data_IF_989764121094
#
_entry.id   IF_989764121094
#
_cell.length_a   1.000
_cell.length_b   1.000
_cell.length_c   1.000
_cell.angle_alpha   90.00
_cell.angle_beta   90.00
_cell.angle_gamma   90.00
#
_symmetry.space_group_name_H-M   'P 1'
#
loop_
_entity.id
_entity.type
_entity.pdbx_description
1 polymer ?
#
# COMPACT_ATOMS: atom_id res chain seq x y z
N UNK A 1 46.33 -21.54 27.07
CA UNK A 1 46.57 -22.81 27.81
C UNK A 1 45.10 -23.44 28.19
N UNK A 2 44.63 -24.19 28.85
CA UNK A 2 43.69 -25.08 29.21
C UNK A 2 42.16 -24.31 28.65
N UNK A 3 41.05 -25.37 28.66
CA UNK A 3 41.06 -26.77 28.31
C UNK A 3 39.60 -27.14 27.91
N UNK A 4 39.68 -27.77 26.80
CA UNK A 4 38.28 -29.08 26.02
C UNK A 4 37.78 -29.29 27.84
N UNK A 5 36.08 -29.35 27.44
CA UNK A 5 35.50 -30.53 27.83
C UNK A 5 34.25 -31.14 27.18
N UNK A 6 34.65 -32.28 26.78
CA UNK A 6 34.16 -33.28 25.58
C UNK A 6 32.98 -34.38 26.49
N UNK A 7 31.66 -34.62 27.06
CA UNK A 7 31.00 -35.24 27.40
C UNK A 7 30.14 -35.97 26.60
N UNK A 8 30.72 -37.40 26.20
CA UNK A 8 30.19 -38.33 25.40
C UNK A 8 29.19 -39.22 26.48
N UNK A 9 27.79 -39.16 26.35
CA UNK A 9 27.03 -40.06 27.21
C UNK A 9 26.69 -41.26 25.89
N UNK A 10 27.28 -42.40 26.30
CA UNK A 10 26.95 -43.74 25.57
C UNK A 10 24.94 -44.40 25.70
N UNK A 11 25.03 -45.11 25.11
CA UNK A 11 23.51 -45.65 24.60
C UNK A 11 23.24 -46.46 25.54
N UNK A 12 22.22 -46.82 25.95
CA UNK A 12 21.76 -48.57 26.86
C UNK A 12 20.38 -48.55 25.92
N UNK A 13 20.72 -49.91 25.16
CA UNK A 13 19.44 -50.48 24.86
C UNK A 13 19.16 -51.59 25.36
N UNK A 14 17.99 -51.69 25.49
CA UNK A 14 16.85 -52.35 26.08
C UNK A 14 15.59 -53.05 25.24
N UNK A 15 16.48 -54.57 25.13
CA UNK A 15 15.34 -55.16 24.09
C UNK A 15 14.02 -56.17 25.05
N UNK A 16 12.84 -55.36 24.53
CA UNK A 16 12.19 -56.54 25.28
C UNK A 16 10.66 -56.70 24.01
N UNK A 17 10.71 -58.01 23.94
CA UNK A 17 9.86 -58.54 22.80
C UNK A 17 8.37 -58.79 22.82
N UNK A 18 7.74 -58.77 22.22
CA UNK A 18 6.41 -58.86 22.12
C UNK A 18 4.97 -58.49 23.02
N UNK A 19 3.70 -58.29 22.18
CA UNK A 19 2.76 -58.78 22.12
C UNK A 19 2.41 -58.51 21.09
N UNK A 20 1.17 -59.37 20.01
CA UNK A 20 0.56 -59.16 19.08
C UNK A 20 -0.72 -58.57 19.53
N UNK A 21 -1.38 -57.03 19.41
CA UNK A 21 -2.26 -56.77 19.26
C UNK A 21 -2.92 -55.72 17.67
N UNK A 22 -3.55 -56.36 17.18
CA UNK A 22 -4.40 -55.61 16.14
C UNK A 22 -5.32 -54.95 16.88
N UNK A 23 -4.29 -53.39 16.59
CA UNK A 23 -5.02 -52.35 16.70
C UNK A 23 -5.26 -51.85 14.95
N UNK A 24 -7.08 -51.67 14.68
CA UNK A 24 -6.90 -51.26 13.32
C UNK A 24 -7.10 -49.66 13.38
N UNK A 25 -6.18 -48.96 13.01
CA UNK A 25 -5.41 -47.67 13.37
C UNK A 25 -6.33 -46.82 12.12
N UNK A 26 -7.32 -46.39 12.84
CA UNK A 26 -8.52 -45.31 12.08
C UNK A 26 -7.80 -44.32 11.83
N UNK A 27 -7.06 -43.97 10.83
CA UNK A 27 -6.66 -42.57 10.84
C UNK A 27 -7.29 -41.82 9.89
N UNK A 28 -8.45 -40.86 10.47
CA UNK A 28 -9.05 -39.91 10.11
C UNK A 28 -8.45 -38.96 9.31
N UNK A 29 -9.11 -38.71 8.27
CA UNK A 29 -8.51 -37.93 6.72
C UNK A 29 -8.24 -36.47 7.56
N UNK A 30 -6.90 -36.61 7.56
CA UNK A 30 -6.44 -34.70 8.24
C UNK A 30 -7.54 -34.17 7.05
N UNK A 31 -8.36 -33.40 6.96
CA UNK A 31 -9.05 -32.57 6.22
C UNK A 31 -7.84 -31.16 5.60
N UNK A 32 -7.08 -31.02 4.67
CA UNK A 32 -6.51 -30.11 4.57
C UNK A 32 -7.65 -28.95 4.34
N UNK A 33 -7.60 -27.81 5.55
CA UNK A 33 -8.41 -26.93 5.01
C UNK A 33 -7.70 -26.50 3.84
N UNK A 34 -9.06 -25.60 2.90
CA UNK A 34 -7.92 -25.29 1.19
C UNK A 34 -7.75 -23.58 1.99
N UNK A 35 -6.58 -23.30 2.13
CA UNK A 35 -6.46 -21.76 2.13
C UNK A 35 -6.84 -21.43 1.78
N UNK A 36 -7.53 -20.44 2.06
CA UNK A 36 -8.03 -19.25 1.04
C UNK A 36 -7.32 -18.35 0.50
N UNK A 37 -7.02 -18.46 -0.69
CA UNK A 37 -6.13 -17.39 -1.34
C UNK A 37 -6.67 -15.92 -0.92
N UNK A 38 -5.86 -15.50 -0.48
CA UNK A 38 -6.46 -13.89 0.10
C UNK A 38 -6.93 -13.16 -1.41
N UNK A 39 -7.50 -12.19 -1.04
CA UNK A 39 -8.35 -11.35 -2.53
C UNK A 39 -8.12 -10.04 -1.77
N UNK A 40 -8.24 -8.76 -2.84
CA UNK A 40 -8.80 -7.41 -2.66
C UNK A 40 -9.14 -6.76 -3.73
N UNK A 41 -9.98 -6.00 -3.57
CA UNK A 41 -10.42 -4.50 -4.65
C UNK A 41 -9.72 -3.43 -4.37
N UNK A 42 -9.34 -2.76 -5.32
CA UNK A 42 -8.49 -1.40 -4.76
C UNK A 42 -9.17 -1.13 -6.27
N UNK A 43 -9.77 0.38 -5.29
CA UNK A 43 -10.69 1.50 -6.66
C UNK A 43 -9.82 2.97 -6.67
N UNK A 44 -9.20 3.41 -7.59
CA UNK A 44 -8.77 4.89 -8.08
C UNK A 44 -9.36 5.32 -8.22
N UNK A 45 -9.50 6.40 -7.33
CA UNK A 45 -11.05 7.39 -8.01
C UNK A 45 -10.48 8.65 -9.02
N UNK A 46 -11.64 8.79 -10.09
CA UNK A 46 -11.31 10.15 -10.75
C UNK A 46 -11.76 11.33 -10.16
N UNK A 47 -10.79 12.15 -9.48
CA UNK A 47 -11.39 12.86 -7.96
C UNK A 47 -10.08 14.01 -8.85
N UNK A 48 -9.97 14.27 -9.69
CA UNK A 48 -8.59 15.48 -10.70
C UNK A 48 -7.32 14.86 -10.92
N UNK A 49 -6.20 16.06 -9.94
CA UNK A 49 -5.18 16.04 -10.08
C UNK A 49 -4.95 15.46 -8.12
N UNK A 50 -5.27 14.96 -7.86
CA UNK A 50 -5.78 14.77 -6.43
C UNK A 50 -5.73 12.86 -6.38
N UNK A 51 -4.98 12.22 -4.92
CA UNK A 51 -4.67 10.47 -4.32
C UNK A 51 -6.30 10.30 -4.11
N UNK A 52 -7.18 9.45 -3.95
CA UNK A 52 -7.58 8.83 -3.16
C UNK A 52 -8.10 7.47 -3.92
N UNK A 53 -7.59 6.57 -2.62
CA UNK A 53 -7.50 4.98 -3.45
C UNK A 53 -8.05 4.51 -2.54
N UNK A 54 -9.14 3.66 -2.55
CA UNK A 54 -9.60 2.70 -1.40
C UNK A 54 -9.28 1.23 -1.77
N UNK A 55 -8.82 0.31 -0.65
CA UNK A 55 -8.47 -0.94 -0.70
C UNK A 55 -9.87 -1.69 0.22
N UNK A 56 -10.43 -2.15 -0.63
CA UNK A 56 -11.31 -3.39 0.25
C UNK A 56 -10.77 -4.82 0.22
N UNK A 57 -10.50 -5.39 1.65
CA UNK A 57 -9.33 -7.11 1.38
C UNK A 57 -10.62 -7.81 1.71
N UNK A 58 -12.07 -7.15 2.53
CA UNK A 58 -12.58 -7.78 2.60
C UNK A 58 -13.46 -8.37 4.20
N UNK A 59 -11.98 -7.93 4.50
CA UNK A 59 -11.69 -8.05 6.70
C UNK A 59 -11.01 -6.77 6.69
N UNK A 60 -10.82 -5.53 6.29
CA UNK A 60 -10.91 -4.51 6.39
C UNK A 60 -10.59 -3.70 5.09
N UNK A 61 -10.95 -2.46 5.72
CA UNK A 61 -10.80 -1.12 4.73
C UNK A 61 -9.73 -0.20 4.95
N UNK A 62 -8.56 -0.16 3.92
CA UNK A 62 -7.52 0.54 3.53
C UNK A 62 -7.99 1.69 2.81
N UNK A 63 -7.52 2.99 3.17
CA UNK A 63 -7.43 4.30 2.15
C UNK A 63 -6.07 4.79 2.63
N UNK A 64 -5.85 4.92 0.70
CA UNK A 64 -4.38 6.07 0.72
C UNK A 64 -5.14 7.38 -0.08
N UNK A 65 -4.51 8.24 0.85
CA UNK A 65 -5.20 9.52 0.76
C UNK A 65 -6.43 9.93 0.50
N UNK A 66 -6.62 10.69 1.18
CA UNK A 66 -8.12 11.83 0.88
C UNK A 66 -8.52 13.07 -0.23
N UNK A 67 -8.09 12.95 -1.33
CA UNK A 67 -7.87 14.30 -2.09
C UNK A 67 -8.22 15.50 -1.72
N UNK A 68 -8.09 16.36 -2.34
CA UNK A 68 -8.43 18.09 -1.93
C UNK A 68 -10.53 17.85 -1.55
N UNK A 69 -10.28 19.17 -0.49
CA UNK A 69 -11.06 19.60 0.28
C UNK A 69 -12.35 19.44 -0.75
N UNK A 70 -12.30 19.91 -2.45
CA UNK A 70 -13.21 20.03 -3.46
C UNK A 70 -13.79 18.30 -4.05
N UNK A 71 -12.77 17.15 -3.07
CA UNK A 71 -13.25 15.79 -3.67
C UNK A 71 -14.27 14.94 -2.50
N UNK A 72 -14.26 15.69 -1.39
CA UNK A 72 -14.95 14.84 -0.59
C UNK A 72 -16.20 14.57 -0.60
N UNK A 73 -17.04 15.43 -1.56
CA UNK A 73 -18.71 14.80 -1.64
C UNK A 73 -18.54 13.51 -2.84
N UNK A 74 -17.29 13.84 -3.62
CA UNK A 74 -17.19 12.25 -4.66
C UNK A 74 -16.86 11.15 -3.82
N UNK A 75 -15.94 11.45 -3.26
CA UNK A 75 -15.44 10.32 -2.07
C UNK A 75 -16.56 9.60 -1.29
N UNK A 76 -17.16 10.46 -1.10
CA UNK A 76 -18.05 10.10 0.22
C UNK A 76 -19.26 9.32 -0.83
N UNK A 77 -19.57 10.19 -1.75
CA UNK A 77 -20.64 9.40 -2.93
C UNK A 77 -19.73 8.13 -3.42
N UNK A 78 -18.89 7.93 -3.43
CA UNK A 78 -18.07 6.46 -3.75
C UNK A 78 -18.61 5.81 -2.74
N UNK A 79 -17.81 5.89 -1.19
CA UNK A 79 -18.12 5.46 0.02
C UNK A 79 -19.48 4.78 -0.04
N UNK A 80 -20.40 5.60 -0.03
CA UNK A 80 -21.56 4.96 0.38
C UNK A 80 -22.14 4.03 -1.12
N UNK A 81 -22.09 4.43 -2.25
CA UNK A 81 -22.28 3.29 -3.37
C UNK A 81 -21.93 2.49 -2.56
N UNK A 82 -20.30 1.86 -2.11
CA UNK A 82 -19.91 0.80 -1.84
C UNK A 82 -20.35 -0.11 -0.53
N UNK A 83 -21.49 1.00 0.29
CA UNK A 83 -21.74 0.79 1.66
C UNK A 83 -20.78 0.66 2.69
N UNK A 84 -19.71 1.15 2.43
CA UNK A 84 -18.52 1.59 3.47
C UNK A 84 -18.69 2.37 4.90
N UNK A 85 -18.60 2.33 5.45
CA UNK A 85 -19.32 3.10 6.66
C UNK A 85 -17.69 3.40 7.86
N UNK A 86 -16.90 2.21 7.42
CA UNK A 86 -15.92 2.27 7.97
C UNK A 86 -14.37 2.36 7.32
N UNK A 87 -12.95 3.05 8.07
CA UNK A 87 -11.87 2.91 7.56
C UNK A 87 -11.54 2.34 8.58
N UNK A 88 -10.89 0.81 8.79
CA UNK A 88 -9.95 0.31 9.19
C UNK A 88 -8.47 1.30 9.44
N UNK A 89 -7.68 1.62 8.49
CA UNK A 89 -7.08 2.50 8.25
C UNK A 89 -6.70 3.33 7.16
N UNK A 90 -5.95 4.73 7.63
CA UNK A 90 -6.12 5.77 6.64
C UNK A 90 -4.59 6.16 6.56
N UNK A 91 -4.11 6.20 5.67
CA UNK A 91 -2.71 6.28 5.00
C UNK A 91 -2.13 7.59 4.40
N UNK A 92 -1.93 8.61 4.92
CA UNK A 92 -1.79 9.53 4.27
C UNK A 92 -0.02 9.89 3.70
N UNK A 93 -0.17 9.82 2.55
CA UNK A 93 1.27 9.60 2.12
C UNK A 93 2.22 10.70 1.99
N UNK A 94 1.95 12.20 1.93
CA UNK A 94 2.69 13.17 2.30
C UNK A 94 1.26 14.36 2.46
N UNK A 95 2.00 15.65 2.75
CA UNK A 95 1.18 16.57 3.49
C UNK A 95 0.66 17.63 2.40
N UNK A 96 0.57 17.42 1.17
CA UNK A 96 0.22 18.14 0.48
C UNK A 96 -1.41 18.26 -0.11
N UNK A 97 -2.08 19.44 -0.33
CA UNK A 97 -3.45 19.76 -0.77
C UNK A 97 -4.19 18.36 -1.16
N UNK A 98 -3.36 17.85 -2.31
CA UNK A 98 -4.03 17.45 -2.84
C UNK A 98 -4.16 15.30 -2.35
N UNK A 99 -3.96 15.53 -1.61
CA UNK A 99 -3.54 14.22 -0.63
C UNK A 99 -4.29 14.25 0.71
N UNK A 100 -3.84 15.40 1.41
CA UNK A 100 -4.51 15.24 2.84
C UNK A 100 -5.71 16.58 2.95
N UNK A 101 -6.46 17.18 1.62
CA UNK A 101 -7.09 18.54 1.77
C UNK A 101 -8.30 18.06 2.31
N UNK A 102 -9.01 16.61 1.89
CA UNK A 102 -9.74 16.30 3.01
C UNK A 102 -10.05 15.22 3.92
N UNK A 103 -8.81 14.90 4.33
CA UNK A 103 -8.35 14.22 5.25
C UNK A 103 -9.52 14.40 6.73
N UNK A 104 -9.56 15.78 7.22
CA UNK A 104 -10.39 16.22 8.31
C UNK A 104 -12.24 15.87 7.47
N UNK A 105 -12.36 16.13 7.12
CA UNK A 105 -13.86 15.70 6.16
C UNK A 105 -14.38 13.81 6.55
N UNK A 106 -13.58 13.59 6.28
CA UNK A 106 -13.41 12.15 5.89
C UNK A 106 -12.93 11.58 7.39
N UNK A 107 -12.25 11.88 8.24
CA UNK A 107 -11.74 11.36 9.35
C UNK A 107 -13.10 12.24 10.37
N UNK A 108 -13.91 13.19 10.13
CA UNK A 108 -15.14 13.39 10.80
C UNK A 108 -16.38 12.90 10.37
N UNK A 109 -15.99 11.83 9.17
CA UNK A 109 -17.59 11.23 8.40
C UNK A 109 -17.47 9.95 8.40
N UNK A 110 -16.25 9.40 8.53
CA UNK A 110 -16.15 7.93 8.76
C UNK A 110 -15.91 7.65 10.12
N UNK A 111 -15.97 6.19 10.70
CA UNK A 111 -14.96 5.57 11.77
C UNK A 111 -13.62 5.13 11.30
N UNK A 112 -13.14 5.95 11.58
CA UNK A 112 -11.41 5.85 11.24
C UNK A 112 -11.22 5.22 12.78
N UNK A 113 -10.17 4.24 12.57
CA UNK A 113 -9.59 3.81 13.64
C UNK A 113 -8.15 4.12 13.90
N UNK A 114 -7.23 3.67 12.75
CA UNK A 114 -5.44 3.76 12.77
C UNK A 114 -5.27 5.16 11.49
N UNK A 115 -4.67 6.10 11.57
CA UNK A 115 -3.99 6.86 10.61
C UNK A 115 -2.86 6.95 11.00
N UNK A 116 -1.97 6.43 9.60
CA UNK A 116 -0.49 6.76 9.62
C UNK A 116 -0.43 7.96 8.73
N UNK A 117 0.69 8.41 9.08
CA UNK A 117 1.46 9.78 8.35
C UNK A 117 2.91 9.76 8.73
N UNK A 118 3.20 10.18 7.83
CA UNK A 118 4.78 10.73 7.97
C UNK A 118 5.42 11.60 8.51
N UNK A 119 7.17 11.63 8.83
CA UNK A 119 7.43 12.48 9.59
C UNK A 119 7.62 14.08 9.57
N UNK A 120 7.23 14.50 8.04
CA UNK A 120 6.81 15.59 7.89
C UNK A 120 5.93 16.60 8.34
N UNK A 121 5.88 17.52 9.12
CA UNK A 121 5.00 17.76 9.47
C UNK A 121 4.94 19.48 9.34
N UNK A 122 4.05 19.95 7.86
CA UNK A 122 3.98 21.56 7.36
C UNK A 122 3.18 22.20 8.37
N UNK A 123 3.10 23.90 8.45
CA UNK A 123 2.40 24.33 9.06
C UNK A 123 1.36 24.58 8.12
N UNK A 124 0.45 24.48 7.45
CA UNK A 124 -0.29 24.37 6.32
C UNK A 124 -1.79 24.22 6.83
N UNK A 125 -2.48 24.73 6.18
CA UNK A 125 -3.98 24.67 7.34
C UNK A 125 -4.79 23.42 6.97
N UNK A 126 -4.89 22.63 5.91
CA UNK A 126 -4.78 21.61 5.46
C UNK A 126 -4.46 20.43 7.04
N UNK A 127 -3.34 20.63 7.19
CA UNK A 127 -2.14 19.69 8.46
C UNK A 127 -2.87 19.71 9.49
N UNK A 128 -2.40 21.30 9.79
CA UNK A 128 -3.42 21.80 10.96
C UNK A 128 -4.62 21.43 11.56
N UNK A 129 -5.74 21.20 10.54
CA UNK A 129 -7.02 21.15 10.17
C UNK A 129 -7.67 19.52 10.91
N UNK A 130 -6.90 18.58 9.82
CA UNK A 130 -6.78 17.54 10.23
C UNK A 130 -6.32 16.71 11.45
N UNK A 131 -5.32 17.40 11.66
CA UNK A 131 -4.61 17.17 13.34
C UNK A 131 -6.04 17.06 14.57
N UNK A 132 -6.26 18.86 14.74
CA UNK A 132 -7.57 19.11 15.38
C UNK A 132 -8.77 18.07 15.33
N UNK A 133 -8.99 17.71 14.21
CA UNK A 133 -10.24 16.69 13.86
C UNK A 133 -9.37 15.49 14.36
N UNK A 134 -8.41 14.83 14.67
CA UNK A 134 -8.18 13.71 15.19
C UNK A 134 -7.63 13.87 16.70
N UNK A 135 -7.46 14.80 17.53
CA UNK A 135 -7.39 15.11 18.43
C UNK A 135 -8.88 15.58 18.93
N UNK A 136 -10.01 16.17 18.22
CA UNK A 136 -11.40 15.96 18.68
C UNK A 136 -12.25 14.35 18.55
N UNK A 137 -11.31 13.24 17.73
CA UNK A 137 -11.75 12.01 17.45
C UNK A 137 -11.15 11.51 18.40
N UNK A 138 -10.27 11.80 18.89
CA UNK A 138 -9.20 10.83 20.12
C UNK A 138 -8.44 9.89 19.32
N UNK A 139 -8.13 10.12 17.93
CA UNK A 139 -7.23 9.51 17.41
C UNK A 139 -5.41 10.15 17.45
N UNK A 140 -5.19 8.94 17.99
CA UNK A 140 -3.61 9.32 17.73
C UNK A 140 -2.77 9.05 16.76
N UNK A 141 -2.40 9.50 15.50
CA UNK A 141 -1.47 8.95 14.20
C UNK A 141 -0.61 8.49 14.63
N UNK A 142 -0.07 7.73 13.77
CA UNK A 142 0.98 6.61 13.55
C UNK A 142 2.30 7.37 12.82
N UNK A 143 3.08 8.04 13.28
CA UNK A 143 4.01 9.20 12.67
C UNK A 143 5.24 7.70 12.34
N UNK A 144 5.48 8.02 10.82
CA UNK A 144 6.52 7.05 10.12
C UNK A 144 7.77 7.64 9.85
N UNK A 145 8.99 7.36 10.62
CA UNK A 145 10.56 7.48 10.59
C UNK A 145 11.26 6.24 9.79
N UNK A 146 10.95 5.37 9.50
CA UNK A 146 11.38 4.18 8.78
C UNK A 146 10.29 2.87 8.79
N UNK A 147 10.19 1.96 8.34
CA UNK A 147 9.28 0.97 7.60
C UNK A 147 8.46 0.47 8.56
N UNK A 148 7.33 0.21 7.90
CA UNK A 148 6.20 -0.62 9.26
C UNK A 148 5.41 -1.28 7.96
N UNK A 149 4.61 -2.17 8.73
CA UNK A 149 4.16 -3.06 8.28
C UNK A 149 3.07 -3.75 8.81
N UNK A 150 1.56 -3.73 8.66
CA UNK A 150 0.47 -4.87 9.08
C UNK A 150 -0.41 -5.33 8.17
N UNK A 151 -0.81 -6.55 8.47
CA UNK A 151 -1.80 -7.28 7.69
C UNK A 151 -3.51 -6.92 7.82
N UNK A 152 -4.23 -7.14 6.89
CA UNK A 152 -5.73 -6.82 6.66
C UNK A 152 -6.33 -7.69 5.40
N UNK A 153 -7.13 -8.69 5.75
CA UNK A 153 -7.64 -9.88 5.17
C UNK A 153 -6.75 -10.70 4.54
N UNK A 154 -5.67 -11.15 5.25
CA UNK A 154 -4.31 -12.08 4.99
C UNK A 154 -3.64 -11.41 3.54
N UNK A 155 -4.17 -10.09 3.81
CA UNK A 155 -2.66 -8.97 2.36
C UNK A 155 -1.82 -8.85 3.33
N UNK A 156 -0.53 -8.14 2.86
CA UNK A 156 0.21 -7.66 3.50
C UNK A 156 0.47 -6.41 3.06
N UNK A 157 0.26 -5.45 3.69
CA UNK A 157 0.67 -3.83 3.67
C UNK A 157 2.42 -3.45 4.42
N UNK A 158 3.09 -3.11 3.57
CA UNK A 158 4.40 -2.49 4.25
C UNK A 158 4.76 -1.17 3.21
N UNK A 159 4.88 -0.49 4.55
CA UNK A 159 5.14 0.91 4.09
C UNK A 159 6.44 1.54 4.19
N UNK A 160 6.93 2.00 3.15
CA UNK A 160 8.16 2.35 3.02
C UNK A 160 8.54 4.17 3.36
N UNK A 161 8.74 4.64 4.79
CA UNK A 161 8.98 5.70 5.44
C UNK A 161 10.40 6.67 4.59
N UNK A 162 10.29 7.63 4.16
CA UNK A 162 11.66 8.14 3.81
C UNK A 162 12.46 8.38 4.47
N UNK A 163 13.90 7.99 4.08
CA UNK A 163 14.88 8.16 4.99
C UNK A 163 15.36 9.33 5.84
N UNK A 164 15.23 10.47 5.22
CA UNK A 164 15.39 11.51 5.42
C UNK A 164 14.12 12.33 5.96
N UNK A 165 14.26 13.19 7.00
CA UNK A 165 13.76 14.16 7.90
C UNK A 165 13.08 15.35 6.58
N UNK A 166 14.12 15.78 6.01
CA UNK A 166 14.50 16.99 5.58
C UNK A 166 15.10 16.68 4.46
N UNK A 167 14.25 17.33 3.28
CA UNK A 167 15.25 16.78 1.54
C UNK A 167 15.28 18.84 1.79
N UNK A 168 16.32 19.08 0.93
CA UNK A 168 16.81 20.45 0.17
C UNK A 168 15.90 20.92 -0.94
N UNK A 169 15.27 20.19 -1.86
CA UNK A 169 14.49 20.91 -2.83
C UNK A 169 13.25 19.37 -2.54
N UNK A 170 11.87 20.08 -2.84
CA UNK A 170 10.56 19.36 -2.93
C UNK A 170 10.32 18.40 -1.74
N UNK A 171 10.22 19.32 -0.34
CA UNK A 171 10.14 18.04 0.75
C UNK A 171 9.43 17.34 1.02
N UNK A 172 7.77 18.30 0.84
CA UNK A 172 6.74 17.50 0.67
C UNK A 172 6.95 16.30 -0.01
N UNK A 173 6.90 16.23 -1.21
CA UNK A 173 6.74 15.40 -2.36
C UNK A 173 7.81 14.34 -2.10
N UNK A 174 9.14 14.55 -2.05
CA UNK A 174 9.94 13.51 -1.15
C UNK A 174 9.62 13.30 -0.02
N UNK A 175 8.57 13.61 0.84
CA UNK A 175 8.45 13.19 2.16
C UNK A 175 7.66 11.93 1.81
N UNK A 176 7.09 11.55 0.72
CA UNK A 176 5.93 10.79 0.59
C UNK A 176 6.31 8.85 0.92
N UNK A 177 5.31 8.63 1.91
CA UNK A 177 5.16 7.28 2.50
C UNK A 177 4.96 6.54 0.80
N UNK A 178 5.56 5.30 0.50
CA UNK A 178 5.95 4.55 -0.39
C UNK A 178 4.72 3.09 0.21
N UNK A 179 3.64 2.71 -0.55
CA UNK A 179 2.71 1.61 0.21
C UNK A 179 3.17 0.66 -1.23
N UNK A 180 3.84 -0.80 -0.40
CA UNK A 180 3.46 -1.75 -0.72
C UNK A 180 2.17 -2.85 -0.29
N UNK A 181 1.42 -3.47 -1.34
CA UNK A 181 0.62 -4.50 -0.92
C UNK A 181 1.15 -5.60 -1.82
N UNK A 182 0.93 -7.35 -0.79
CA UNK A 182 1.48 -8.05 -1.15
C UNK A 182 -0.30 -9.09 -0.49
N UNK A 183 -0.84 -9.20 -1.73
CA UNK A 183 -2.13 -10.11 -1.89
C UNK A 183 -2.20 -11.86 -2.75
N UNK A 184 -1.93 -12.38 -1.76
CA UNK A 184 -1.33 -14.00 -2.30
C UNK A 184 0.31 -13.41 -2.83
N UNK A 185 0.11 -13.74 -4.34
CA UNK A 185 1.60 -13.95 -4.93
C UNK A 185 1.64 -12.68 -5.95
N UNK A 186 0.54 -11.99 -5.77
CA UNK A 186 0.41 -10.21 -6.70
C UNK A 186 1.13 -9.31 -5.57
N UNK A 187 1.89 -8.31 -6.07
CA UNK A 187 2.37 -7.58 -5.91
C UNK A 187 1.94 -5.94 -6.34
N UNK A 188 1.83 -4.73 -5.39
CA UNK A 188 1.11 -3.39 -5.78
C UNK A 188 1.61 -2.76 -4.90
N UNK A 189 2.46 -1.14 -5.78
CA UNK A 189 2.86 -0.92 -5.10
C UNK A 189 2.30 0.73 -5.54
N UNK A 190 2.29 1.96 -4.54
CA UNK A 190 1.62 2.64 -4.56
C UNK A 190 2.82 4.10 -4.03
N UNK A 191 3.31 4.73 -4.85
CA UNK A 191 4.17 5.81 -4.86
C UNK A 191 3.79 7.37 -4.25
N UNK A 192 2.42 7.44 -3.98
CA UNK A 192 2.35 8.57 -3.30
C UNK A 192 2.93 9.81 -4.82
N UNK A 193 3.56 11.34 -4.28
CA UNK A 193 4.20 11.95 -5.08
C UNK A 193 5.47 11.97 -4.74
N UNK A 194 6.62 10.60 -4.86
CA UNK A 194 7.60 10.70 -4.60
C UNK A 194 8.14 11.17 -5.94
N UNK A 195 9.72 11.78 -5.85
CA UNK A 195 10.35 12.55 -6.59
C UNK A 195 11.56 11.87 -6.73
N UNK A 196 12.78 12.84 -7.19
CA UNK A 196 13.99 12.01 -7.66
C UNK A 196 14.67 11.63 -6.57
N UNK A 197 14.65 12.69 -5.09
CA UNK A 197 15.60 11.71 -3.80
C UNK A 197 15.07 10.39 -3.55
N UNK A 198 13.50 10.19 -3.43
CA UNK A 198 13.05 9.63 -3.05
C UNK A 198 12.42 8.48 -3.56
N UNK A 199 12.80 8.17 -5.33
CA UNK A 199 12.77 7.21 -6.42
C UNK A 199 14.41 7.06 -6.16
N UNK A 200 15.19 7.67 -5.39
CA UNK A 200 16.58 7.01 -5.49
C UNK A 200 16.39 5.87 -4.19
N UNK A 201 16.11 6.64 -3.35
CA UNK A 201 16.02 6.01 -1.86
C UNK A 201 15.66 4.75 -2.13
N UNK A 202 14.35 4.57 -2.75
CA UNK A 202 13.95 3.36 -2.80
C UNK A 202 14.33 2.16 -4.32
N UNK A 203 15.30 2.87 -5.38
CA UNK A 203 15.82 2.26 -5.88
C UNK A 203 17.08 1.41 -5.22
N UNK A 204 17.32 2.15 -4.78
CA UNK A 204 19.01 1.43 -3.55
C UNK A 204 18.46 0.86 -2.53
N UNK A 205 17.25 1.04 -2.24
CA UNK A 205 16.21 -0.45 -1.25
C UNK A 205 15.82 -1.44 -1.88
N UNK A 206 16.18 -1.64 -3.41
CA UNK A 206 16.08 -2.43 -3.84
C UNK A 206 14.34 -3.33 -4.14
N UNK A 207 13.43 -2.74 -4.10
CA UNK A 207 12.09 -3.49 -4.04
C UNK A 207 11.94 -4.62 -4.77
N UNK A 208 12.53 -4.47 -5.74
CA UNK A 208 12.03 -5.74 -6.21
C UNK A 208 11.05 -5.61 -7.18
N UNK A 209 10.47 -6.47 -8.32
CA UNK A 209 9.06 -6.36 -9.23
C UNK A 209 7.87 -6.61 -8.72
N UNK A 210 6.72 -5.62 -9.33
CA UNK A 210 5.58 -5.69 -8.74
C UNK A 210 4.43 -5.68 -9.75
N UNK A 211 3.50 -6.53 -9.97
CA UNK A 211 2.31 -6.53 -10.72
C UNK A 211 1.85 -5.02 -11.54
N UNK A 212 1.56 -4.07 -10.76
CA UNK A 212 0.92 -2.97 -10.66
C UNK A 212 1.73 -1.68 -9.84
N UNK A 213 1.73 -0.75 -10.55
CA UNK A 213 2.31 0.89 -9.86
C UNK A 213 1.21 1.81 -10.26
N UNK A 214 0.58 2.40 -8.95
CA UNK A 214 0.18 3.66 -9.00
C UNK A 214 1.78 4.60 -9.43
N UNK A 215 1.61 4.89 -10.55
CA UNK A 215 2.58 6.12 -10.81
C UNK A 215 2.90 7.27 -9.92
N UNK A 216 3.80 7.53 -9.45
CA UNK A 216 4.40 8.88 -8.79
C UNK A 216 4.51 10.25 -9.30
N UNK A 217 3.95 10.98 -9.05
CA UNK A 217 3.52 12.33 -8.75
C UNK A 217 2.62 12.78 -9.80
N UNK A 218 1.67 12.24 -10.11
CA UNK A 218 0.47 12.13 -11.17
C UNK A 218 0.53 12.15 -12.81
N UNK A 219 2.10 11.42 -12.82
CA UNK A 219 2.84 11.32 -14.14
C UNK A 219 3.31 12.50 -14.66
N UNK A 220 3.68 13.95 -14.03
CA UNK A 220 4.57 14.41 -14.47
C UNK A 220 5.85 13.74 -14.19
N UNK A 221 6.96 14.47 -15.44
CA UNK A 221 7.73 13.87 -15.37
C UNK A 221 9.05 13.42 -13.63
N UNK A 222 9.98 13.02 -13.84
CA UNK A 222 10.83 12.40 -13.03
C UNK A 222 12.05 12.25 -13.56
N UNK A 223 13.20 12.83 -13.32
CA UNK A 223 14.51 12.49 -14.15
C UNK A 223 15.02 10.93 -13.96
N UNK A 224 14.51 10.41 -12.96
CA UNK A 224 15.08 8.67 -12.51
C UNK A 224 13.75 8.11 -12.52
N UNK A 225 12.92 8.24 -13.34
CA UNK A 225 11.69 7.47 -13.67
C UNK A 225 12.01 6.09 -14.16
N UNK A 226 12.86 6.25 -15.67
CA UNK A 226 13.59 5.09 -15.81
C UNK A 226 13.78 3.83 -14.79
N UNK A 227 15.00 4.23 -14.24
CA UNK A 227 15.37 3.52 -12.87
C UNK A 227 14.35 2.91 -12.49
N UNK A 228 13.00 3.64 -12.19
CA UNK A 228 11.89 3.06 -11.06
C UNK A 228 11.36 1.67 -12.14
N UNK A 229 11.10 1.91 -12.91
CA UNK A 229 10.61 1.74 -14.06
C UNK A 229 11.22 0.02 -14.09
N UNK A 230 12.51 -0.06 -14.59
CA UNK A 230 13.55 -1.08 -14.52
C UNK A 230 13.80 -1.90 -13.79
N UNK A 231 13.52 -1.39 -12.46
CA UNK A 231 13.48 -2.16 -11.14
C UNK A 231 11.96 -2.70 -10.89
N UNK A 232 10.71 -1.74 -10.81
CA UNK A 232 9.38 -2.85 -10.42
C UNK A 232 8.75 -3.04 -11.64
N UNK A 233 9.03 -3.27 -12.87
CA UNK A 233 8.97 -3.67 -14.08
C UNK A 233 7.14 -3.92 -14.00
N UNK A 234 6.58 -3.43 -14.51
CA UNK A 234 4.90 -3.38 -14.12
C UNK A 234 4.34 -3.92 -15.24
N UNK A 235 3.31 -4.66 -14.88
CA UNK A 235 2.48 -5.49 -15.95
C UNK A 235 1.23 -4.30 -16.22
N UNK A 236 0.88 -3.57 -15.11
CA UNK A 236 0.03 -2.71 -14.99
C UNK A 236 0.53 -1.10 -14.30
N UNK A 237 0.09 -0.07 -15.00
CA UNK A 237 0.16 1.27 -13.88
C UNK A 237 -1.50 2.18 -14.26
N UNK A 238 -1.02 3.04 -13.42
CA UNK A 238 -2.38 4.34 -12.99
C UNK A 238 -1.83 5.35 -12.59
N UNK A 239 -2.17 6.30 -13.28
CA UNK A 239 -1.95 7.94 -13.35
C UNK A 239 -2.81 8.45 -12.86
N UNK A 240 -3.06 9.33 -11.65
CA UNK A 240 -3.80 10.05 -10.95
C UNK A 240 -3.76 11.45 -11.80
N UNK A 241 -5.01 12.05 -12.85
CA UNK A 241 -4.88 12.76 -13.26
C UNK A 241 -6.17 13.51 -13.81
N UNK A 242 -6.26 14.78 -14.25
CA UNK A 242 -7.39 15.37 -15.11
C UNK A 242 -7.14 15.55 -16.51
N UNK A 243 -8.12 16.00 -17.18
CA UNK A 243 -7.82 16.90 -18.63
C UNK A 243 -7.78 18.17 -18.14
N UNK A 244 -7.80 18.76 -17.25
CA UNK A 244 -6.99 19.85 -17.15
C UNK A 244 -5.55 20.04 -16.56
N UNK A 245 -5.34 18.66 -15.78
CA UNK A 245 -3.58 19.00 -15.71
C UNK A 245 -3.54 17.26 -15.84
N UNK A 246 -3.31 16.88 -17.63
CA UNK A 246 -2.70 15.79 -17.58
C UNK A 246 -1.57 15.31 -17.39
N UNK A 247 -1.29 14.02 -17.65
CA UNK A 247 0.06 13.75 -17.04
C UNK A 247 1.39 13.86 -18.42
N UNK A 248 2.49 14.08 -17.94
CA UNK A 248 3.35 14.71 -19.00
C UNK A 248 4.02 14.21 -19.80
N UNK A 249 3.91 14.70 -21.19
CA UNK A 249 4.20 13.69 -22.71
C UNK A 249 5.35 12.74 -22.38
N UNK A 250 6.52 13.86 -21.68
CA UNK A 250 7.73 12.68 -22.17
C UNK A 250 7.24 11.73 -20.88
N UNK A 251 7.09 11.54 -20.00
CA UNK A 251 6.60 10.38 -18.94
C UNK A 251 5.29 9.37 -19.62
N UNK A 252 4.65 9.90 -20.85
CA UNK A 252 3.95 8.80 -21.54
C UNK A 252 4.74 8.41 -22.47
N UNK A 253 5.83 8.91 -23.45
CA UNK A 253 6.44 8.88 -24.08
C UNK A 253 7.71 7.80 -23.52
N UNK A 254 8.16 7.63 -21.99
CA UNK A 254 8.91 7.08 -21.49
C UNK A 254 8.07 5.49 -21.30
N UNK A 255 6.92 5.83 -20.68
CA UNK A 255 5.78 4.45 -20.53
C UNK A 255 5.55 3.35 -21.54
N UNK A 256 5.73 4.08 -23.25
CA UNK A 256 5.11 3.55 -23.98
C UNK A 256 6.65 3.01 -24.72
N UNK A 257 7.99 2.83 -24.01
CA UNK A 257 9.14 2.14 -24.11
C UNK A 257 8.62 0.52 -23.50
N UNK A 258 7.83 0.83 -22.43
CA UNK A 258 7.64 -0.13 -21.13
C UNK A 258 6.38 -1.24 -21.66
N UNK A 259 6.72 -2.78 -21.40
CA UNK A 259 5.38 -3.78 -21.51
C UNK A 259 4.44 -3.34 -20.54
N UNK A 260 4.01 -2.12 -20.02
CA UNK A 260 3.31 -1.01 -19.72
C UNK A 260 1.88 -1.27 -19.86
N UNK A 261 0.76 -1.89 -19.01
CA UNK A 261 -0.96 -1.40 -19.71
C UNK A 261 -1.16 -0.66 -18.83
N UNK A 262 -1.08 1.28 -19.24
CA UNK A 262 -1.82 2.23 -18.74
C UNK A 262 -3.05 2.68 -18.46
N UNK A 263 -3.40 3.14 -17.47
CA UNK A 263 -4.88 3.49 -16.89
C UNK A 263 -4.79 4.87 -16.28
N UNK A 264 -5.84 6.21 -16.87
CA UNK A 264 -5.31 7.64 -16.34
C UNK A 264 -6.92 7.97 -16.01
N UNK A 265 -6.75 8.42 -14.72
CA UNK A 265 -8.32 8.78 -14.39
C UNK A 265 -9.19 9.69 -14.89
N UNK A 266 -8.49 10.69 -15.23
CA UNK A 266 -8.99 11.04 -16.27
C UNK A 266 -10.04 10.94 -17.02
N UNK A 267 -10.22 9.41 -17.35
CA UNK A 267 -10.89 9.03 -18.42
C UNK A 267 -12.11 8.03 -17.35
N UNK A 268 -12.18 8.12 -16.38
CA UNK A 268 -12.81 6.91 -15.72
C UNK A 268 -12.09 7.01 -14.46
N UNK A 269 -12.84 6.57 -13.22
CA UNK A 269 -12.40 5.57 -12.19
C UNK A 269 -11.63 3.95 -12.75
N UNK A 270 -10.16 3.85 -11.88
CA UNK A 270 -9.80 2.56 -12.52
C UNK A 270 -10.10 1.22 -10.87
N UNK A 271 -10.55 0.54 -11.77
CA UNK A 271 -10.94 -0.60 -10.00
C UNK A 271 -9.93 -1.68 -10.80
N UNK A 272 -9.35 -2.00 -9.48
CA UNK A 272 -8.70 -3.18 -9.78
C UNK A 272 -8.86 -4.36 -8.45
N UNK A 273 -9.60 -5.72 -9.28
CA UNK A 273 -9.24 -7.06 -8.48
C UNK A 273 -8.07 -7.64 -8.54
N UNK A 274 -7.95 -8.41 -7.31
CA UNK A 274 -7.23 -9.42 -7.26
C UNK A 274 -7.74 -10.34 -6.38
N UNK A 275 -7.73 -11.61 -7.27
CA UNK A 275 -8.69 -13.04 -6.82
C UNK A 275 -8.02 -14.00 -7.37
N UNK A 276 -7.45 -15.22 -6.37
CA UNK A 276 -7.18 -16.44 -7.12
C UNK A 276 -6.07 -15.96 -7.77
N UNK A 277 -5.13 -15.06 -7.05
CA UNK A 277 -3.81 -14.27 -8.09
C UNK A 277 -3.90 -14.14 -9.43
N UNK A 278 -4.95 -14.12 -9.89
CA UNK A 278 -5.47 -13.00 -11.12
C UNK A 278 -5.76 -11.41 -10.56
N UNK A 279 -5.25 -10.43 -11.54
CA UNK A 279 -5.26 -9.37 -11.40
C UNK A 279 -6.30 -8.81 -12.79
N UNK A 280 -7.58 -8.26 -12.71
CA UNK A 280 -8.26 -7.61 -14.02
C UNK A 280 -8.45 -5.98 -13.06
N UNK A 281 -8.58 -5.57 -14.46
CA UNK A 281 -8.99 -4.02 -14.09
C UNK A 281 -9.76 -3.77 -15.12
N UNK A 282 -10.77 -3.02 -14.57
CA UNK A 282 -12.07 -2.08 -14.71
C UNK A 282 -11.56 -0.55 -14.97
N UNK A 283 -12.00 0.23 -16.37
CA UNK A 283 -12.01 1.92 -16.36
C UNK A 283 -13.43 2.22 -16.43
N UNK A 284 -13.95 3.21 -15.62
CA UNK A 284 -15.85 3.17 -15.73
C UNK A 284 -15.72 4.67 -15.88
#
# INVERSE_FOLDING_TARGET
MRKFWLIIFCALICFSMLSCGDEESSSAPVSFESEVTPSCSIDILKIGKADCIVIDTGEGLVMIDAGEDSNVSSIRDFMSDKGYDKIDTLILTHPDKDHIGGASEIISAYDVTTVIEGAYAPLTEEYTRYHATMDEREITPIILNGAHSFEAGGCLFEIDAPRNQKYAEKQSNNSSLVVSLTCGTRRFLFCGDAMEIRIAELTEAELGEYDFIKLPYHGNYIENYRELLDMVKPKYGVITCSKKNPADERTIALLNEYPVQVYQTKDGDVSVTCNDNKISIAQK
#
